data_IF_560528053494
#
_entry.id   IF_560528053494
#
_cell.length_a   1.000
_cell.length_b   1.000
_cell.length_c   1.000
_cell.angle_alpha   90.00
_cell.angle_beta   90.00
_cell.angle_gamma   90.00
#
_symmetry.space_group_name_H-M   'P 1'
#
loop_
_entity.id
_entity.type
_entity.pdbx_description
1 polymer ?
#
# COMPACT_ATOMS: atom_id res chain seq x y z
N UNK A 1 -10.75 -7.76 3.29
CA UNK A 1 -10.00 -6.15 2.91
C UNK A 1 -9.65 -5.87 1.85
N UNK A 2 -10.41 -4.43 1.22
CA UNK A 2 -9.79 -3.81 0.43
C UNK A 2 -8.85 -2.24 0.75
N UNK A 3 -8.24 -2.83 -0.52
CA UNK A 3 -6.67 -1.62 -0.65
C UNK A 3 -7.34 -0.72 -1.73
N UNK A 4 -7.15 0.88 -0.96
CA UNK A 4 -7.10 2.02 -2.23
C UNK A 4 -6.17 2.66 -1.95
N UNK A 5 -5.69 2.53 -3.03
CA UNK A 5 -4.25 3.51 -3.72
C UNK A 5 -4.65 4.60 -4.08
N UNK A 6 -4.56 5.85 -3.68
CA UNK A 6 -4.51 7.28 -3.65
C UNK A 6 -3.28 7.91 -3.78
N UNK A 7 -3.45 9.25 -4.07
CA UNK A 7 -2.63 10.15 -4.19
C UNK A 7 -3.33 11.39 -4.14
N UNK A 8 -3.48 12.53 -3.57
CA UNK A 8 -3.93 13.78 -4.05
C UNK A 8 -5.29 13.90 -4.09
N UNK A 9 -5.93 13.02 -3.07
CA UNK A 9 -7.44 12.84 -3.48
C UNK A 9 -7.96 12.27 -4.68
N UNK A 10 -6.73 11.70 -5.66
CA UNK A 10 -7.17 10.92 -6.65
C UNK A 10 -7.22 9.40 -6.35
N UNK A 11 -7.63 8.81 -6.80
CA UNK A 11 -7.90 7.16 -6.36
C UNK A 11 -6.95 6.51 -8.03
N UNK A 12 -6.02 5.72 -7.26
CA UNK A 12 -5.07 5.41 -8.53
C UNK A 12 -5.26 3.35 -8.83
N UNK A 13 -6.02 3.21 -7.83
CA UNK A 13 -6.14 1.80 -7.88
C UNK A 13 -6.99 1.33 -6.73
N UNK A 14 -7.70 -0.17 -6.70
CA UNK A 14 -8.17 -0.72 -5.52
C UNK A 14 -8.64 -1.89 -5.89
N UNK A 15 -7.70 -2.58 -5.29
CA UNK A 15 -7.59 -4.08 -5.11
C UNK A 15 -7.56 -4.84 -3.27
N UNK A 16 -7.87 -5.83 -4.15
CA UNK A 16 -7.99 -6.99 -2.58
C UNK A 16 -6.65 -7.97 -1.91
N UNK A 17 -6.52 -8.00 -1.17
CA UNK A 17 -4.93 -8.88 -0.21
C UNK A 17 -4.75 -10.07 -1.15
N UNK A 18 -4.85 -10.48 -2.26
CA UNK A 18 -4.08 -11.38 -3.00
C UNK A 18 -3.49 -10.60 -4.20
N UNK A 19 -4.43 -9.19 -4.97
CA UNK A 19 -3.56 -8.56 -5.54
C UNK A 19 -2.70 -7.56 -4.82
N UNK A 20 -2.43 -7.27 -4.16
CA UNK A 20 -1.68 -6.08 -2.80
C UNK A 20 -0.29 -5.98 -3.75
N UNK A 21 0.21 -7.16 -4.25
CA UNK A 21 1.77 -7.07 -4.71
C UNK A 21 1.83 -6.42 -5.80
N UNK A 22 1.05 -6.64 -6.52
CA UNK A 22 0.95 -6.16 -8.00
C UNK A 22 0.91 -4.97 -8.16
N UNK A 23 -0.54 -4.75 -7.64
CA UNK A 23 -0.85 -2.99 -7.43
C UNK A 23 0.14 -2.03 -6.89
N UNK A 24 0.84 -3.08 -5.66
CA UNK A 24 1.74 -1.40 -5.20
C UNK A 24 2.92 -1.50 -5.64
N UNK A 25 3.48 -3.04 -6.21
CA UNK A 25 4.59 -2.29 -7.44
C UNK A 25 4.41 -1.21 -8.50
N UNK A 26 3.15 -1.46 -9.19
CA UNK A 26 2.82 -1.30 -10.39
C UNK A 26 3.00 0.53 -9.53
N UNK A 27 2.19 1.18 -8.75
CA UNK A 27 2.02 2.08 -7.85
C UNK A 27 3.40 2.78 -7.51
N UNK A 28 3.82 1.82 -7.06
CA UNK A 28 5.38 2.50 -6.43
C UNK A 28 6.36 3.08 -7.69
N UNK A 29 6.19 1.83 -8.62
CA UNK A 29 6.99 2.26 -9.68
C UNK A 29 6.90 3.88 -10.51
N UNK A 30 5.41 3.88 -10.78
CA UNK A 30 4.78 4.83 -11.41
C UNK A 30 4.60 6.22 -10.51
N UNK A 31 4.59 6.31 -9.36
CA UNK A 31 5.00 7.49 -8.37
C UNK A 31 6.35 7.56 -8.64
N UNK A 32 7.54 6.99 -8.37
CA UNK A 32 8.61 6.87 -8.18
C UNK A 32 9.45 7.49 -9.65
N UNK A 33 8.66 7.14 -11.24
CA UNK A 33 9.08 7.95 -11.99
C UNK A 33 8.39 9.53 -12.18
N UNK A 34 7.39 9.83 -11.15
CA UNK A 34 6.78 11.25 -11.22
C UNK A 34 7.19 11.74 -9.72
N UNK A 35 8.12 11.25 -9.35
CA UNK A 35 8.71 11.76 -7.41
C UNK A 35 7.87 11.83 -6.54
N UNK A 36 6.49 11.34 -6.52
CA UNK A 36 5.14 11.43 -6.02
C UNK A 36 5.35 10.15 -5.16
N UNK A 37 6.19 9.11 -5.01
CA UNK A 37 6.28 8.23 -3.56
C UNK A 37 5.83 8.05 -2.97
N UNK A 38 6.19 9.48 -1.82
CA UNK A 38 5.61 10.05 -0.48
C UNK A 38 4.61 10.03 -0.35
N UNK A 39 3.90 10.78 -1.76
CA UNK A 39 2.54 11.42 -1.28
C UNK A 39 1.31 10.37 -1.50
N UNK A 40 1.80 8.92 -2.28
CA UNK A 40 0.53 7.69 -2.14
C UNK A 40 0.71 7.56 -1.02
N UNK A 41 -0.96 7.34 -0.23
CA UNK A 41 -1.48 6.96 0.46
C UNK A 41 -2.54 5.71 0.14
N UNK A 42 -2.32 4.82 1.00
CA UNK A 42 -3.36 3.44 0.82
C UNK A 42 -4.11 3.09 2.25
N UNK A 43 -5.41 3.29 1.85
CA UNK A 43 -6.33 2.73 2.86
C UNK A 43 -6.90 0.93 2.89
N UNK A 44 -6.52 0.74 4.03
CA UNK A 44 -7.00 -0.70 3.91
C UNK A 44 -8.35 -0.60 4.73
N UNK A 45 -9.62 -1.19 4.18
CA UNK A 45 -10.83 -0.99 4.45
C UNK A 45 -10.98 -2.78 5.30
N UNK A 46 -11.67 -2.77 6.09
CA UNK A 46 -12.18 -3.96 7.04
C UNK A 46 -13.42 -3.88 7.59
N UNK A 47 -14.02 -5.03 6.96
CA UNK A 47 -15.82 -5.00 7.34
C UNK A 47 -15.50 -5.96 8.99
N UNK A 48 -15.67 -5.48 10.02
CA UNK A 48 -15.85 -5.60 11.11
C UNK A 48 -17.19 -6.12 11.29
N UNK A 49 -18.10 -6.81 10.99
CA UNK A 49 -19.37 -6.64 11.19
C UNK A 49 -20.00 -7.58 10.60
N UNK A 50 -20.26 -8.91 10.32
CA UNK A 50 -21.37 -9.17 9.36
C UNK A 50 -22.70 -8.59 9.37
N UNK A 51 -22.80 -8.08 9.97
CA UNK A 51 -24.37 -7.26 9.73
C UNK A 51 -23.89 -5.60 9.25
N UNK A 52 -22.85 -5.09 8.60
CA UNK A 52 -22.55 -4.38 7.91
C UNK A 52 -22.33 -2.78 8.48
N UNK A 53 -22.15 -2.27 9.55
CA UNK A 53 -21.72 -1.10 9.62
C UNK A 53 -20.65 -0.83 10.18
N UNK A 54 -19.77 -1.46 11.22
CA UNK A 54 -18.52 -1.03 11.33
C UNK A 54 -17.16 -1.36 10.90
N UNK A 55 -16.79 -0.57 9.98
CA UNK A 55 -15.88 -0.76 9.14
C UNK A 55 -14.57 -0.01 9.89
N UNK A 56 -13.22 -0.93 9.81
CA UNK A 56 -12.09 -0.51 9.88
C UNK A 56 -11.61 0.09 8.82
N UNK A 57 -10.75 1.46 8.83
CA UNK A 57 -10.08 1.97 7.77
C UNK A 57 -8.73 2.37 8.63
N UNK A 58 -7.27 1.77 7.83
CA UNK A 58 -6.50 2.23 8.33
C UNK A 58 -5.95 2.78 7.06
N UNK A 59 -5.05 3.96 7.54
CA UNK A 59 -3.90 4.15 6.04
C UNK A 59 -2.48 3.72 6.33
N UNK A 60 -2.32 3.54 5.34
CA UNK A 60 -0.61 3.06 5.41
C UNK A 60 0.05 4.08 3.84
N UNK A 61 1.36 4.08 4.40
CA UNK A 61 2.18 4.77 3.41
C UNK A 61 3.21 3.71 2.76
N UNK A 62 3.67 3.91 1.87
CA UNK A 62 4.87 3.31 1.33
C UNK A 62 6.39 3.57 2.18
N UNK A 63 6.87 2.70 2.51
CA UNK A 63 8.22 2.47 3.52
C UNK A 63 9.33 1.46 2.23
N UNK A 64 10.38 2.22 2.29
CA UNK A 64 11.49 1.30 1.33
C UNK A 64 12.39 1.21 2.78
N UNK A 65 12.80 -0.13 2.70
CA UNK A 65 13.72 -0.53 3.47
C UNK A 65 15.22 -1.15 2.58
N UNK A 66 16.29 -1.01 3.42
CA UNK A 66 17.69 -1.94 2.46
C UNK A 66 17.72 -2.64 3.45
N UNK A 67 17.66 -4.27 3.13
CA UNK A 67 18.62 -5.39 3.51
C UNK A 67 19.34 -5.81 2.90
N UNK A 68 20.76 -5.10 2.62
CA UNK A 68 21.86 -5.51 2.40
C UNK A 68 21.74 -5.18 0.49
N UNK A 69 21.83 -6.11 -0.14
CA UNK A 69 21.45 -6.10 -1.94
C UNK A 69 20.42 -6.23 -1.89
N UNK A 70 19.33 -6.40 -1.14
CA UNK A 70 17.52 -6.40 -1.60
C UNK A 70 17.20 -4.68 -1.25
N UNK A 71 16.40 -4.60 -1.98
CA UNK A 71 15.39 -3.34 -1.66
C UNK A 71 13.92 -3.94 -1.38
N UNK A 72 13.57 -3.60 -0.29
CA UNK A 72 12.06 -3.78 0.04
C UNK A 72 11.26 -3.25 0.18
N UNK A 73 9.71 -3.14 0.16
CA UNK A 73 8.70 -2.40 0.60
C UNK A 73 7.61 -3.11 1.14
N UNK A 74 7.05 -2.17 2.32
CA UNK A 74 6.26 -2.44 2.98
C UNK A 74 4.80 -0.82 3.35
N UNK A 75 3.75 -1.24 3.74
CA UNK A 75 3.23 -0.44 3.89
C UNK A 75 3.17 -0.13 4.85
N UNK A 76 3.54 0.97 5.94
CA UNK A 76 3.15 1.18 7.05
C UNK A 76 2.35 2.07 7.47
N UNK A 77 1.35 1.52 9.04
CA UNK A 77 0.16 1.78 9.06
C UNK A 77 0.28 2.15 10.97
N UNK A 78 -0.65 2.92 11.33
CA UNK A 78 -0.61 3.35 12.84
C UNK A 78 -0.90 1.41 13.60
N UNK A 79 -1.83 0.46 12.94
CA UNK A 79 -1.79 -1.10 13.22
C UNK A 79 -0.85 -2.05 12.80
N UNK A 80 0.25 -1.63 12.53
CA UNK A 80 1.56 -2.34 11.86
C UNK A 80 1.58 -2.07 10.49
N UNK A 81 2.72 -3.16 10.52
CA UNK A 81 3.08 -3.26 9.16
C UNK A 81 2.68 -4.17 8.15
N UNK A 82 2.95 -3.89 6.93
CA UNK A 82 2.48 -5.11 5.69
C UNK A 82 3.83 -4.95 5.34
N UNK A 83 4.76 -6.40 5.19
CA UNK A 83 5.59 -6.45 4.43
C UNK A 83 5.07 -7.32 2.87
N UNK A 84 5.30 -6.05 1.99
CA UNK A 84 5.14 -6.51 0.43
C UNK A 84 6.84 -7.13 -0.07
N UNK A 85 6.81 -8.66 -0.24
CA UNK A 85 7.88 -8.94 -1.02
C UNK A 85 8.10 -8.42 -2.21
N UNK A 86 8.54 -7.01 -2.21
CA UNK A 86 9.02 -6.74 -3.53
C UNK A 86 10.78 -6.82 -3.72
N UNK A 87 10.97 -7.65 -4.69
CA UNK A 87 12.66 -7.29 -4.74
C UNK A 87 13.01 -6.06 -5.67
N UNK A 88 13.24 -5.21 -5.10
CA UNK A 88 13.81 -3.79 -6.27
C UNK A 88 15.05 -3.86 -6.72
N UNK A 89 15.26 -4.62 -8.16
CA UNK A 89 16.83 -4.84 -8.24
C UNK A 89 17.03 -3.17 -8.57
N UNK A 90 17.96 -3.03 -8.20
CA UNK A 90 19.12 -1.47 -8.02
C UNK A 90 19.60 -1.58 -9.43
#
# INVERSE_FOLDING_TARGET
MLYIFTIKERVLGVCDYEHLKENAEKIWNESCENGEENDVVVYGIEKINSVGYDELITSYYFDKYDEGTKLGLRLIGLGGAIDIPLEIEV
#
